data_IF_904174949980
#
_entry.id   IF_904174949980
#
_cell.length_a   1.000
_cell.length_b   1.000
_cell.length_c   1.000
_cell.angle_alpha   90.00
_cell.angle_beta   90.00
_cell.angle_gamma   90.00
#
_symmetry.space_group_name_H-M   'P 1'
#
loop_
_entity.id
_entity.type
_entity.pdbx_description
1 polymer ?
#
# COMPACT_ATOMS: atom_id res chain seq x y z
N UNK A 1 -4.27 -9.61 13.64
CA UNK A 1 -4.76 -8.95 13.10
C UNK A 1 -5.55 -7.32 13.00
N UNK A 2 -5.78 -7.03 12.24
CA UNK A 2 -6.25 -5.81 12.25
C UNK A 2 -7.52 -5.58 11.96
N UNK A 3 -8.03 -4.83 13.08
CA UNK A 3 -9.50 -4.52 12.92
C UNK A 3 -10.00 -3.31 13.05
N UNK A 4 -10.87 -2.73 12.42
CA UNK A 4 -11.75 -1.69 12.40
C UNK A 4 -13.19 -1.88 12.69
N UNK A 5 -13.43 -1.36 13.63
CA UNK A 5 -14.83 -1.37 14.52
C UNK A 5 -15.76 0.50 14.34
N UNK A 6 -16.93 0.27 13.72
CA UNK A 6 -17.80 1.38 14.36
C UNK A 6 -17.02 3.06 13.72
N UNK A 7 -16.36 2.48 12.30
CA UNK A 7 -15.70 3.98 12.05
C UNK A 7 -16.27 4.74 11.11
N UNK A 8 -16.30 6.23 11.67
CA UNK A 8 -17.15 7.48 11.44
C UNK A 8 -15.81 8.26 11.14
N UNK A 9 -15.82 8.85 9.90
CA UNK A 9 -15.38 10.30 9.64
C UNK A 9 -15.91 11.13 8.56
N UNK A 10 -15.81 11.95 8.89
CA UNK A 10 -16.25 13.21 8.55
C UNK A 10 -15.41 14.56 8.09
N UNK A 11 -15.54 15.19 7.09
CA UNK A 11 -14.65 16.51 6.69
C UNK A 11 -15.67 17.47 6.14
N UNK A 12 -15.83 18.82 6.79
CA UNK A 12 -17.25 19.42 7.07
C UNK A 12 -18.55 18.75 6.95
N UNK A 13 -18.96 19.18 6.17
CA UNK A 13 -20.75 18.14 5.94
C UNK A 13 -20.44 17.12 5.11
N UNK A 14 -19.67 16.23 4.44
CA UNK A 14 -19.47 15.52 3.83
C UNK A 14 -18.65 14.49 4.99
N UNK A 15 -20.20 13.33 5.21
CA UNK A 15 -19.50 11.89 5.25
C UNK A 15 -18.80 10.83 4.81
N UNK A 16 -17.42 10.51 5.05
CA UNK A 16 -17.01 9.49 4.50
C UNK A 16 -17.30 8.28 4.59
N UNK A 17 -17.17 8.16 5.89
CA UNK A 17 -17.37 6.95 6.76
C UNK A 17 -18.42 7.11 7.88
N UNK A 18 -19.51 5.97 7.39
CA UNK A 18 -20.78 5.78 8.95
C UNK A 18 -20.72 4.44 9.25
N UNK A 19 -19.99 4.15 10.38
CA UNK A 19 -20.15 2.92 11.32
C UNK A 19 -19.08 1.78 10.51
N UNK A 20 -18.72 1.88 9.70
CA UNK A 20 -18.09 1.20 8.95
C UNK A 20 -16.97 0.17 9.63
N UNK A 21 -16.76 -1.00 9.09
CA UNK A 21 -16.39 -2.21 9.69
C UNK A 21 -15.78 -2.92 8.89
N UNK A 22 -14.48 -2.88 9.31
CA UNK A 22 -13.45 -4.37 8.09
C UNK A 22 -12.27 -4.74 9.20
N UNK A 23 -12.51 -6.11 9.04
CA UNK A 23 -11.39 -7.11 9.57
C UNK A 23 -10.11 -7.44 8.41
N UNK A 24 -9.01 -7.77 9.05
CA UNK A 24 -8.09 -7.84 8.13
C UNK A 24 -7.41 -9.13 8.95
N UNK A 25 -7.04 -9.71 8.23
CA UNK A 25 -6.45 -11.63 9.44
C UNK A 25 -4.88 -11.12 8.60
N UNK A 26 -3.95 -11.33 10.05
CA UNK A 26 -2.56 -11.42 10.16
C UNK A 26 -1.30 -11.42 8.56
N UNK A 27 -0.80 -11.17 8.40
CA UNK A 27 0.21 -11.28 6.91
C UNK A 27 -1.12 -11.70 5.82
N UNK A 28 -1.60 -10.46 6.22
CA UNK A 28 -3.03 -10.62 4.90
C UNK A 28 -2.36 -9.22 4.06
N UNK A 29 -2.35 -9.23 2.62
CA UNK A 29 -2.54 -8.23 1.55
C UNK A 29 -3.92 -7.72 1.27
N UNK A 30 -4.43 -7.16 1.42
CA UNK A 30 -5.58 -6.24 1.13
C UNK A 30 -5.31 -4.93 0.44
N UNK A 31 -6.06 -5.39 -0.76
CA UNK A 31 -6.19 -4.55 -1.73
C UNK A 31 -7.36 -4.02 -1.39
N UNK A 32 -7.63 -1.90 -1.91
CA UNK A 32 -8.78 -1.60 -1.42
C UNK A 32 -8.65 -0.84 -2.96
N UNK A 33 -10.28 -0.73 -3.73
CA UNK A 33 -10.15 -0.52 -5.06
C UNK A 33 -11.25 0.42 -4.86
N UNK A 34 -12.07 1.43 -5.41
CA UNK A 34 -13.09 1.56 -5.55
C UNK A 34 -12.65 3.73 -6.80
N UNK A 35 -13.75 4.74 -6.27
CA UNK A 35 -13.64 5.34 -7.84
C UNK A 35 -13.06 6.44 -6.88
N UNK A 36 -12.72 7.79 -7.54
CA UNK A 36 -11.96 8.78 -6.67
C UNK A 36 -12.64 9.15 -5.88
N UNK A 37 -12.02 9.99 -4.73
CA UNK A 37 -12.87 10.89 -3.98
C UNK A 37 -13.43 9.49 -2.67
N UNK A 38 -13.61 8.34 -3.10
CA UNK A 38 -14.65 7.78 -2.46
C UNK A 38 -14.11 7.50 -0.63
N UNK A 39 -12.99 7.66 -0.48
CA UNK A 39 -12.56 7.10 0.98
C UNK A 39 -11.15 6.66 1.36
N UNK A 40 -10.81 6.38 -0.13
CA UNK A 40 -9.63 5.05 -0.06
C UNK A 40 -8.01 5.52 0.68
N UNK A 41 -7.77 7.06 0.51
CA UNK A 41 -6.31 7.15 0.84
C UNK A 41 -7.14 7.89 2.76
N UNK A 42 -8.70 8.07 2.52
CA UNK A 42 -8.78 8.56 3.91
C UNK A 42 -9.26 7.21 5.13
N UNK A 43 -9.18 5.87 4.94
CA UNK A 43 -9.02 4.61 5.42
C UNK A 43 -8.24 4.73 5.70
N UNK A 44 -6.74 4.75 4.82
CA UNK A 44 -5.47 4.31 5.07
C UNK A 44 -4.75 5.85 6.06
N UNK A 45 -5.36 6.97 6.24
CA UNK A 45 -5.04 7.84 6.96
C UNK A 45 -5.10 7.80 8.31
N UNK A 46 -6.55 7.32 8.37
CA UNK A 46 -7.13 6.55 9.77
C UNK A 46 -6.64 5.73 10.46
N UNK A 47 -5.97 4.21 9.87
CA UNK A 47 -5.31 3.10 9.95
C UNK A 47 -3.68 4.00 10.78
N UNK A 48 -3.46 4.72 9.94
CA UNK A 48 -2.21 5.47 10.27
C UNK A 48 -2.11 6.64 11.10
N UNK A 49 -3.55 6.83 12.18
CA UNK A 49 -3.54 7.81 13.11
C UNK A 49 -3.09 9.49 12.52
N UNK A 50 -3.29 9.52 11.61
CA UNK A 50 -3.34 10.76 11.07
C UNK A 50 -4.52 11.88 10.85
N UNK A 51 -5.55 11.28 10.69
CA UNK A 51 -7.06 12.12 10.29
C UNK A 51 -7.58 11.51 11.65
N UNK A 52 -8.31 12.79 12.18
CA UNK A 52 -9.05 12.13 13.81
C UNK A 52 -10.54 11.49 13.06
N UNK A 53 -10.67 10.44 13.74
CA UNK A 53 -11.58 9.45 13.11
C UNK A 53 -12.48 9.12 14.60
N UNK A 54 -14.27 8.78 14.80
CA UNK A 54 -14.76 8.02 16.11
C UNK A 54 -14.91 6.72 15.59
N UNK A 55 -15.39 5.52 16.12
CA UNK A 55 -14.76 4.46 16.47
C UNK A 55 -13.20 3.46 16.89
N UNK A 56 -13.19 2.70 16.64
CA UNK A 56 -12.09 2.00 17.44
C UNK A 56 -11.17 1.08 15.73
N UNK A 57 -9.96 1.17 16.06
CA UNK A 57 -8.65 0.76 14.87
C UNK A 57 -8.12 -0.14 16.06
N UNK A 58 -7.93 -1.65 15.74
CA UNK A 58 -6.70 -2.15 17.05
C UNK A 58 -5.94 -3.33 15.97
N UNK A 59 -4.91 -3.36 16.19
CA UNK A 59 -3.85 -4.69 15.54
C UNK A 59 -3.22 -4.22 14.62
N UNK A 60 -2.65 -2.69 14.73
CA UNK A 60 -1.93 -2.19 13.63
C UNK A 60 -0.53 -2.56 13.54
N UNK A 61 -0.41 -2.50 14.70
CA UNK A 61 1.02 -2.12 15.62
C UNK A 61 2.10 -0.87 15.19
N UNK A 62 3.14 -1.03 15.07
CA UNK A 62 3.99 -0.20 13.85
C UNK A 62 4.01 0.00 12.60
N UNK A 63 3.32 1.55 11.85
CA UNK A 63 2.87 1.65 10.77
C UNK A 63 3.86 2.10 9.66
N UNK A 64 4.10 1.45 8.61
CA UNK A 64 5.18 2.54 7.16
C UNK A 64 3.89 2.64 6.30
N UNK A 65 4.19 4.22 6.14
CA UNK A 65 3.39 4.37 5.14
C UNK A 65 3.94 5.38 3.38
N UNK A 66 3.69 4.98 2.56
CA UNK A 66 4.30 5.17 0.99
C UNK A 66 2.83 6.24 0.44
N UNK A 67 2.82 7.15 0.81
CA UNK A 67 1.65 8.16 0.16
C UNK A 67 1.96 8.10 -1.52
N UNK A 68 0.82 8.83 -2.24
CA UNK A 68 1.04 8.95 -3.24
C UNK A 68 1.79 10.14 -4.07
N UNK A 69 2.01 10.86 -3.10
CA UNK A 69 2.96 11.87 -3.09
C UNK A 69 4.59 10.83 -2.47
N UNK A 70 5.69 11.49 -2.81
CA UNK A 70 6.99 10.45 -2.25
C UNK A 70 7.22 10.59 -1.12
N UNK A 71 7.00 12.16 -0.51
CA UNK A 71 7.30 12.74 0.54
C UNK A 71 8.68 12.45 0.83
N UNK A 72 9.66 12.66 0.24
CA UNK A 72 11.08 12.39 0.55
C UNK A 72 11.62 13.83 1.70
N UNK A 73 12.40 13.82 1.71
CA UNK A 73 13.15 14.99 2.63
C UNK A 73 13.96 15.48 1.90
N UNK A 74 13.66 17.22 0.93
CA UNK A 74 14.66 17.04 -0.03
C UNK A 74 16.02 17.45 0.33
N UNK A 75 16.84 17.92 1.84
CA UNK A 75 17.60 18.44 2.02
C UNK A 75 18.75 16.97 2.25
N UNK A 76 18.05 16.15 1.79
CA UNK A 76 18.60 14.55 2.52
C UNK A 76 18.76 13.83 0.97
N UNK A 77 20.30 12.97 0.74
CA UNK A 77 20.18 12.08 -0.40
C UNK A 77 18.91 11.00 -0.11
N UNK A 78 18.97 10.38 -1.21
CA UNK A 78 18.23 9.07 -1.66
C UNK A 78 18.15 8.56 -0.51
N UNK A 79 19.74 7.84 0.13
CA UNK A 79 20.12 7.07 1.10
C UNK A 79 19.95 7.73 2.09
N UNK A 80 20.10 8.93 2.59
CA UNK A 80 19.95 9.19 3.64
C UNK A 80 18.55 9.26 4.38
N UNK A 81 17.59 9.99 2.89
CA UNK A 81 15.74 9.48 3.21
C UNK A 81 15.57 8.05 3.92
N UNK A 82 16.50 6.73 3.22
CA UNK A 82 15.99 5.78 4.08
C UNK A 82 17.18 5.42 5.13
N UNK A 83 17.82 5.57 5.52
CA UNK A 83 18.61 5.75 6.69
C UNK A 83 17.88 6.17 8.29
N UNK A 84 17.34 7.44 7.44
CA UNK A 84 16.27 8.42 8.36
C UNK A 84 15.73 7.64 9.45
N UNK A 85 14.56 6.58 9.00
CA UNK A 85 14.17 5.60 9.51
C UNK A 85 14.25 4.79 9.83
N UNK A 86 15.82 4.51 10.18
CA UNK A 86 16.46 3.38 10.89
C UNK A 86 17.05 4.63 12.17
N UNK A 87 16.64 5.48 12.22
CA UNK A 87 18.05 5.73 13.62
C UNK A 87 17.47 5.33 14.83
N UNK A 88 18.41 5.02 15.16
CA UNK A 88 17.90 4.42 16.77
C UNK A 88 17.87 2.51 16.56
N UNK A 89 17.81 1.90 15.52
CA UNK A 89 17.94 0.70 14.90
C UNK A 89 19.32 0.46 15.51
N UNK A 90 19.29 -1.21 15.93
CA UNK A 90 20.83 -1.68 16.02
C UNK A 90 21.24 -2.31 14.91
N UNK A 91 22.54 -2.35 14.86
CA UNK A 91 23.24 -3.23 13.45
C UNK A 91 23.42 -1.96 12.29
N UNK A 92 23.99 -2.59 11.11
CA UNK A 92 24.18 -2.09 9.93
C UNK A 92 23.21 -1.35 9.44
N UNK A 93 22.65 0.07 9.87
CA UNK A 93 21.89 0.92 9.28
C UNK A 93 22.08 1.32 7.52
N UNK A 94 23.70 1.24 6.93
CA UNK A 94 23.75 1.92 6.14
C UNK A 94 23.31 0.38 5.00
N UNK A 95 24.12 -0.92 5.05
CA UNK A 95 23.87 -2.05 5.25
C UNK A 95 22.27 -2.38 4.36
N UNK A 96 21.38 -1.98 5.32
CA UNK A 96 19.49 -2.18 5.06
C UNK A 96 19.38 -1.17 4.68
N UNK A 97 19.66 0.05 4.73
CA UNK A 97 18.90 0.94 3.57
C UNK A 97 19.62 0.26 2.09
N UNK A 98 21.06 0.29 1.60
CA UNK A 98 21.51 -0.10 0.52
C UNK A 98 20.64 -1.34 0.23
N UNK A 99 20.16 -2.35 0.53
CA UNK A 99 19.54 -3.57 0.78
C UNK A 99 18.13 -3.05 0.10
N UNK A 100 17.65 -2.31 0.73
CA UNK A 100 15.77 -1.65 0.51
C UNK A 100 15.74 -0.96 -1.06
N UNK A 101 16.94 0.08 -1.27
CA UNK A 101 17.06 0.41 -2.16
C UNK A 101 17.60 -0.21 -3.73
N UNK A 102 18.09 -1.36 -2.87
CA UNK A 102 18.38 -2.48 -4.54
C UNK A 102 17.35 -3.02 -4.60
N UNK A 103 16.26 -3.69 -3.31
CA UNK A 103 14.78 -4.30 -3.93
C UNK A 103 14.18 -3.51 -4.51
N UNK A 104 13.90 -2.19 -4.42
CA UNK A 104 13.31 -1.12 -5.32
C UNK A 104 13.86 -0.51 -6.73
N UNK A 105 14.75 -1.12 -6.79
CA UNK A 105 15.79 -0.69 -7.73
C UNK A 105 16.17 0.55 -8.27
N UNK A 106 16.38 0.91 -6.86
CA UNK A 106 17.04 2.18 -7.47
C UNK A 106 18.56 2.83 -6.17
N UNK A 107 19.27 1.57 -6.14
CA UNK A 107 20.71 1.79 -5.32
C UNK A 107 21.19 2.95 -5.97
N UNK A 108 21.52 2.62 -7.47
CA UNK A 108 22.32 3.64 -8.15
C UNK A 108 21.79 5.04 -8.20
N UNK A 109 21.26 5.56 -7.25
CA UNK A 109 20.80 6.75 -6.98
C UNK A 109 20.97 7.06 -5.80
N UNK A 110 21.53 6.37 -5.23
CA UNK A 110 21.67 6.48 -3.47
C UNK A 110 22.48 7.80 -2.81
N UNK A 111 23.43 8.24 -3.95
CA UNK A 111 24.23 9.66 -3.48
C UNK A 111 23.11 10.94 -4.19
N UNK A 112 22.14 10.78 -4.85
CA UNK A 112 21.10 11.66 -5.64
C UNK A 112 20.32 12.45 -4.72
N UNK A 113 20.04 13.81 -4.63
CA UNK A 113 19.10 14.33 -3.94
C UNK A 113 17.93 14.14 -4.62
N UNK A 114 16.70 14.15 -3.41
CA UNK A 114 14.87 14.02 -4.42
C UNK A 114 14.93 15.54 -5.73
N UNK A 115 15.19 16.24 -5.88
CA UNK A 115 15.23 17.20 -6.60
C UNK A 115 16.28 16.87 -7.85
N UNK A 116 17.14 15.65 -8.14
CA UNK A 116 17.72 15.17 -9.09
C UNK A 116 17.56 13.90 -9.76
N UNK A 117 15.87 13.23 -9.29
CA UNK A 117 15.88 12.46 -9.80
C UNK A 117 13.87 12.38 -10.08
N UNK A 118 13.96 11.64 -10.97
CA UNK A 118 12.00 11.60 -11.69
C UNK A 118 10.91 11.07 -10.29
N UNK A 119 9.75 11.37 -10.77
CA UNK A 119 8.80 10.98 -10.05
C UNK A 119 8.70 9.66 -9.62
N UNK A 120 9.31 8.57 -10.69
CA UNK A 120 9.33 7.10 -10.48
C UNK A 120 10.13 6.73 -9.77
N UNK A 121 11.31 7.58 -10.05
CA UNK A 121 12.48 7.12 -8.81
C UNK A 121 12.07 7.36 -7.74
N UNK A 122 11.62 8.62 -7.16
CA UNK A 122 11.45 9.01 -6.13
C UNK A 122 10.20 8.29 -5.36
N UNK A 123 9.14 7.61 -6.32
CA UNK A 123 8.39 6.90 -5.34
C UNK A 123 9.28 4.98 -5.14
N UNK A 124 9.51 5.00 -6.14
CA UNK A 124 11.06 3.98 -5.70
C UNK A 124 11.53 4.02 -4.26
N UNK A 125 12.58 5.40 -3.70
CA UNK A 125 13.04 5.59 -2.90
C UNK A 125 12.11 5.35 -1.85
N UNK A 126 10.85 6.38 -1.89
CA UNK A 126 9.74 6.32 -0.32
C UNK A 126 9.50 4.62 -0.77
N UNK A 127 9.24 3.83 -1.44
CA UNK A 127 9.13 2.33 -1.03
C UNK A 127 10.06 1.59 -0.08
N UNK A 128 11.43 2.01 -0.51
CA UNK A 128 12.70 1.70 -0.08
C UNK A 128 12.40 1.63 1.39
N UNK A 129 12.35 3.43 1.60
CA UNK A 129 12.04 4.00 2.66
C UNK A 129 11.67 2.99 3.93
N UNK A 130 9.94 2.67 3.64
CA UNK A 130 8.95 2.22 4.21
C UNK A 130 9.37 1.00 4.43
N UNK A 131 10.27 0.27 3.65
CA UNK A 131 10.81 -1.33 3.52
C UNK A 131 11.70 -1.70 4.30
N UNK A 132 12.07 -0.36 4.11
CA UNK A 132 13.62 0.01 5.22
C UNK A 132 13.02 -0.34 7.04
N UNK A 133 12.24 0.37 7.13
CA UNK A 133 11.94 0.38 8.63
C UNK A 133 11.37 -0.59 8.97
N UNK A 134 10.66 -2.09 8.01
CA UNK A 134 9.95 -2.71 8.96
C UNK A 134 9.41 -2.81 9.34
N UNK A 135 7.82 -1.88 9.47
CA UNK A 135 6.85 -2.22 10.25
C UNK A 135 5.89 -3.21 10.27
N UNK A 136 5.02 -3.52 11.23
CA UNK A 136 3.99 -4.66 11.25
C UNK A 136 3.02 -4.36 10.46
N UNK A 137 2.86 -3.08 9.97
CA UNK A 137 1.71 -2.87 8.72
C UNK A 137 2.49 -1.89 7.79
N UNK A 138 1.85 -1.99 6.02
CA UNK A 138 2.50 -1.30 5.35
C UNK A 138 1.31 -0.66 4.72
N UNK A 139 1.42 0.63 4.73
CA UNK A 139 0.11 1.48 3.99
C UNK A 139 0.80 1.83 2.57
N UNK A 140 -0.10 1.66 1.62
CA UNK A 140 0.33 1.61 0.06
C UNK A 140 -0.50 2.85 -0.29
N UNK A 141 -0.57 4.03 -0.78
CA UNK A 141 -1.21 4.47 -1.48
C UNK A 141 -1.21 4.81 -2.86
N UNK A 142 -1.40 4.17 -4.07
CA UNK A 142 -0.68 4.03 -5.46
C UNK A 142 0.05 4.21 -5.72
N UNK A 143 1.30 3.02 -5.09
CA UNK A 143 2.30 2.78 -4.92
C UNK A 143 2.82 2.75 -6.52
N UNK A 144 2.64 2.01 -7.24
CA UNK A 144 2.95 1.44 -8.69
C UNK A 144 2.52 2.82 -9.36
N UNK A 145 1.84 3.59 -9.32
CA UNK A 145 1.44 4.81 -10.27
C UNK A 145 2.00 5.31 -11.27
N UNK A 146 3.21 5.35 -11.25
CA UNK A 146 4.64 5.97 -11.80
C UNK A 146 5.66 5.20 -12.34
N UNK A 147 5.27 4.03 -12.81
CA UNK A 147 6.20 3.14 -13.12
C UNK A 147 5.72 2.47 -14.36
N UNK A 148 7.09 2.00 -14.91
CA UNK A 148 6.44 1.23 -16.55
C UNK A 148 6.55 -0.18 -15.69
N UNK A 149 5.53 -0.59 -16.76
CA UNK A 149 4.92 -2.38 -16.89
C UNK A 149 6.14 -3.33 -16.39
N UNK A 150 7.39 -3.23 -17.01
CA UNK A 150 8.39 -3.86 -16.59
C UNK A 150 9.27 -3.58 -15.35
N UNK A 151 9.15 -2.57 -15.18
CA UNK A 151 9.78 -2.10 -13.54
C UNK A 151 8.69 -2.46 -12.42
N UNK A 152 7.40 -2.04 -12.67
CA UNK A 152 6.28 -2.42 -11.76
C UNK A 152 6.03 -4.08 -11.38
N UNK A 153 6.42 -4.95 -12.45
CA UNK A 153 6.47 -6.54 -12.24
C UNK A 153 7.56 -6.88 -11.51
N UNK A 154 8.90 -6.53 -12.05
CA UNK A 154 10.01 -6.49 -11.21
C UNK A 154 9.97 -6.48 -9.70
N UNK A 155 9.39 -5.41 -9.46
CA UNK A 155 9.14 -4.26 -7.65
C UNK A 155 8.61 -5.70 -7.46
N UNK A 156 7.11 -6.01 -8.08
CA UNK A 156 5.78 -6.99 -7.69
C UNK A 156 6.36 -8.35 -7.00
N UNK A 157 7.24 -8.82 -7.87
CA UNK A 157 7.86 -9.66 -7.45
C UNK A 157 8.68 -9.98 -6.52
N UNK A 158 9.49 -9.06 -6.00
CA UNK A 158 10.64 -8.47 -5.44
C UNK A 158 10.20 -8.55 -4.35
N UNK A 159 8.75 -7.44 -4.54
CA UNK A 159 7.82 -7.43 -2.69
C UNK A 159 7.17 -8.77 -2.49
N UNK A 160 6.93 -9.58 -3.48
CA UNK A 160 6.12 -10.96 -2.99
C UNK A 160 7.32 -12.30 -2.72
N UNK A 161 8.68 -12.08 -3.32
CA UNK A 161 9.55 -12.94 -2.60
C UNK A 161 10.40 -12.54 -1.48
N UNK A 162 10.40 -11.22 -0.93
CA UNK A 162 11.42 -10.49 -0.09
C UNK A 162 11.01 -10.77 0.62
N UNK A 163 9.73 -11.36 1.57
CA UNK A 163 9.38 -11.64 2.82
C UNK A 163 8.62 -9.79 3.39
N UNK A 164 8.45 -9.32 2.57
CA UNK A 164 7.30 -7.60 2.92
C UNK A 164 5.96 -8.73 3.57
N UNK A 165 5.99 -9.28 3.93
CA UNK A 165 4.86 -10.45 4.16
C UNK A 165 4.79 -11.01 5.49
N UNK A 166 5.92 -10.12 6.36
CA UNK A 166 5.91 -10.36 7.68
C UNK A 166 4.62 -9.35 8.37
N UNK A 167 4.64 -8.68 7.65
CA UNK A 167 3.60 -7.07 7.46
C UNK A 167 2.10 -7.58 7.14
N UNK A 168 1.05 -6.80 8.02
CA UNK A 168 -0.06 -6.75 7.47
C UNK A 168 0.23 -5.79 6.21
N UNK A 169 -0.25 -5.97 4.67
CA UNK A 169 0.28 -4.97 3.67
C UNK A 169 -1.44 -4.40 3.44
N UNK A 170 -1.88 -2.97 3.46
CA UNK A 170 -3.33 -1.96 3.35
C UNK A 170 -2.92 -1.37 1.97
N UNK A 171 -2.84 -1.91 0.43
CA UNK A 171 -2.31 -1.33 -0.60
C UNK A 171 -3.56 -0.47 -1.66
N UNK A 172 -3.81 0.34 -1.90
CA UNK A 172 -4.94 1.70 -2.70
C UNK A 172 -4.30 1.54 -4.15
N UNK A 173 -5.39 0.95 -5.34
CA UNK A 173 -4.45 1.14 -6.74
C UNK A 173 -6.06 1.10 -7.59
N UNK A 174 -5.82 1.84 -8.37
CA UNK A 174 -6.86 1.88 -9.50
C UNK A 174 -6.75 0.71 -10.80
N UNK A 175 -5.66 -0.30 -10.55
CA UNK A 175 -5.27 -0.98 -11.41
C UNK A 175 -5.58 -2.25 -11.04
N UNK A 176 -6.56 -3.06 -11.74
CA UNK A 176 -7.00 -4.16 -11.58
C UNK A 176 -6.21 -5.53 -11.59
N UNK A 177 -5.02 -5.53 -12.19
CA UNK A 177 -4.14 -6.18 -12.32
C UNK A 177 -2.92 -5.81 -11.73
N UNK A 178 -2.92 -4.85 -11.00
CA UNK A 178 -2.10 -5.09 -9.78
C UNK A 178 -2.71 -5.74 -8.79
N UNK A 179 -3.92 -5.53 -8.12
CA UNK A 179 -4.97 -5.89 -7.04
C UNK A 179 -4.69 -7.56 -7.26
N UNK A 180 -5.11 -7.83 -8.69
CA UNK A 180 -5.17 -9.49 -8.73
C UNK A 180 -4.10 -10.20 -8.35
N UNK A 181 -3.06 -9.40 -8.63
CA UNK A 181 -1.29 -10.33 -8.59
C UNK A 181 -0.37 -9.77 -7.56
N UNK A 182 -1.09 -9.01 -6.89
CA UNK A 182 -0.52 -8.63 -5.04
C UNK A 182 -1.14 -8.64 -3.91
N UNK A 183 -2.67 -8.72 -3.77
CA UNK A 183 -3.89 -9.16 -3.15
C UNK A 183 -3.81 -10.50 -2.54
N UNK A 184 -4.05 -10.65 -1.44
CA UNK A 184 -4.90 -11.77 -1.09
C UNK A 184 -6.07 -12.28 -0.94
N UNK A 185 -6.66 -10.31 -1.04
CA UNK A 185 -8.37 -9.93 -0.58
C UNK A 185 -8.24 -8.78 -1.49
N UNK A 186 -9.32 -8.88 -2.10
CA UNK A 186 -9.87 -7.09 -2.59
C UNK A 186 -10.85 -6.63 -2.19
N UNK A 187 -10.96 -5.77 -1.85
CA UNK A 187 -12.43 -5.02 -1.53
C UNK A 187 -12.93 -3.65 -2.25
N UNK A 188 -13.58 -3.94 -3.05
CA UNK A 188 -14.25 -2.33 -3.98
C UNK A 188 -15.08 -1.87 -2.65
N UNK A 189 -14.75 -0.07 -2.66
CA UNK A 189 -15.37 0.69 -1.87
C UNK A 189 -16.10 1.62 -2.44
N UNK A 190 -17.06 1.94 -1.93
CA UNK A 190 -18.14 2.88 -2.68
C UNK A 190 -19.21 3.48 -2.37
N UNK A 191 -20.30 4.39 -2.80
CA UNK A 191 -21.55 4.75 -2.21
C UNK A 191 -20.85 6.24 -1.29
N UNK A 192 -21.84 6.71 -0.71
CA UNK A 192 -21.95 7.99 0.00
C UNK A 192 -22.83 7.75 1.51
N UNK A 193 -22.30 7.46 2.91
CA UNK A 193 -21.53 7.24 3.26
C UNK A 193 -20.82 5.85 2.72
N UNK A 194 -19.26 6.43 2.32
CA UNK A 194 -18.49 4.87 1.62
C UNK A 194 -18.52 3.32 2.51
N UNK A 195 -18.84 2.66 1.80
CA UNK A 195 -18.98 1.14 2.18
C UNK A 195 -18.57 -0.06 1.42
N UNK A 196 -18.42 -1.15 1.78
CA UNK A 196 -17.62 -1.88 0.96
C UNK A 196 -18.90 -2.82 -0.09
N UNK A 197 -18.71 -2.45 -0.91
CA UNK A 197 -19.13 -3.14 -2.21
C UNK A 197 -18.67 -4.51 -2.38
N UNK A 198 -17.64 -4.56 -2.78
CA UNK A 198 -17.40 -6.42 -2.67
C UNK A 198 -16.19 -6.62 -1.93
N UNK A 199 -16.39 -7.64 -1.38
CA UNK A 199 -15.40 -8.80 -0.26
C UNK A 199 -14.88 -9.65 -1.19
N UNK A 200 -13.93 -9.91 -1.73
CA UNK A 200 -13.64 -11.12 -2.42
C UNK A 200 -11.99 -11.45 -1.73
N UNK A 201 -12.00 -12.65 -1.00
CA UNK A 201 -10.70 -13.78 -1.25
C UNK A 201 -9.75 -14.06 -2.64
N UNK A 202 -8.87 -13.85 -2.74
CA UNK A 202 -8.71 -14.45 -3.92
C UNK A 202 -7.76 -16.02 -4.12
N UNK A 203 -8.05 -16.46 -4.97
CA UNK A 203 -8.01 -18.16 -4.89
C UNK A 203 -7.06 -18.90 -4.76
N UNK A 204 -6.06 -18.55 -4.96
CA UNK A 204 -4.40 -18.35 -5.25
C UNK A 204 -3.40 -17.77 -4.72
N UNK A 205 -2.62 -18.41 -3.95
CA UNK A 205 -1.21 -17.70 -3.60
C UNK A 205 -1.08 -16.86 -4.51
N UNK A 206 -0.49 -15.57 -4.30
CA UNK A 206 0.01 -14.47 -4.66
C UNK A 206 1.07 -15.35 -5.46
N UNK A 207 2.36 -16.20 -5.11
CA UNK A 207 3.64 -16.70 -5.41
C UNK A 207 3.00 -17.49 -6.46
N UNK A 208 3.30 -17.33 -7.60
CA UNK A 208 2.87 -18.32 -9.04
C UNK A 208 1.58 -17.77 -9.75
N UNK A 209 1.29 -16.53 -9.48
CA UNK A 209 -0.28 -16.20 -9.74
C UNK A 209 -0.12 -16.08 -11.60
N UNK A 210 -1.10 -16.44 -12.44
CA UNK A 210 -0.80 -16.31 -14.00
C UNK A 210 -2.07 -15.52 -14.01
N UNK A 211 -1.94 -14.35 -15.33
CA UNK A 211 -2.77 -13.88 -15.72
C UNK A 211 -3.98 -14.39 -16.11
N UNK A 212 -3.72 -15.28 -17.10
CA UNK A 212 -4.49 -16.20 -17.88
C UNK A 212 -5.00 -17.22 -16.66
N UNK A 213 -5.12 -17.55 -15.43
CA UNK A 213 -5.65 -18.30 -14.68
C UNK A 213 -7.15 -18.18 -14.70
N UNK A 214 -8.00 -19.40 -15.29
CA UNK A 214 -9.62 -19.04 -15.58
C UNK A 214 -10.13 -18.20 -13.87
N UNK A 215 -9.87 -18.91 -12.70
CA UNK A 215 -9.76 -18.22 -10.97
C UNK A 215 -9.76 -17.21 -11.47
N UNK A 216 -8.43 -16.48 -11.58
CA UNK A 216 -7.69 -15.01 -11.88
C UNK A 216 -8.62 -14.16 -12.59
N UNK A 217 -9.22 -14.55 -13.74
CA UNK A 217 -10.27 -14.23 -14.91
C UNK A 217 -11.77 -13.78 -13.91
N UNK A 218 -12.47 -15.02 -13.59
CA UNK A 218 -13.63 -14.59 -12.85
C UNK A 218 -13.36 -13.77 -11.56
N UNK A 219 -12.47 -13.72 -11.16
CA UNK A 219 -12.38 -12.59 -10.09
C UNK A 219 -11.60 -11.09 -10.53
N UNK A 220 -11.32 -11.06 -11.70
CA UNK A 220 -10.95 -9.82 -12.48
C UNK A 220 -12.94 -9.42 -12.65
N UNK A 221 -14.07 -10.18 -13.43
CA UNK A 221 -15.07 -9.97 -13.84
C UNK A 221 -15.83 -9.35 -12.73
N UNK A 222 -15.69 -9.97 -11.71
CA UNK A 222 -16.21 -9.35 -10.11
C UNK A 222 -15.53 -8.28 -10.14
N UNK A 223 -14.50 -7.88 -9.89
CA UNK A 223 -13.78 -6.79 -9.48
C UNK A 223 -14.12 -5.46 -10.65
N UNK A 224 -14.58 -5.68 -11.71
CA UNK A 224 -14.83 -4.92 -12.57
C UNK A 224 -16.22 -4.27 -12.80
N UNK A 225 -16.72 -5.71 -12.65
CA UNK A 225 -18.53 -5.58 -12.43
C UNK A 225 -18.90 -4.47 -11.27
N UNK A 226 -18.33 -4.78 -9.92
CA UNK A 226 -18.25 -3.78 -8.88
C UNK A 226 -17.79 -2.57 -8.65
N UNK A 227 -16.78 -2.10 -9.81
CA UNK A 227 -16.45 -0.82 -10.06
C UNK A 227 -17.60 -0.25 -10.97
N UNK A 228 -18.06 -0.69 -11.48
CA UNK A 228 -18.71 -0.15 -12.60
C UNK A 228 -20.32 0.24 -12.87
N UNK A 229 -20.51 -0.54 -10.63
CA UNK A 229 -22.04 -0.74 -10.47
C UNK A 229 -22.08 0.59 -9.80
N UNK A 230 -21.36 1.72 -9.50
CA UNK A 230 -21.06 3.06 -8.65
C UNK A 230 -21.57 4.05 -9.79
#
# INVERSE_FOLDING_TARGET
MLKISSLCVSYEDKKVFQDFQLDVEEHTTLCIMGRSGCGKSTLLNCVAGLVPYAGEIEGFGSCGYVFQESRLIPSMSVLENVEFVLRGEKGDVRRRAEKALGEAGVLHLKDKYPTRISGGEASRAALARALAYGAQTLLLDEPFRALDIGIKRGIIKSMVGAGMYGANVLFVTHDVEEALMCADRVIVLGGSPCNILLDLSLPSPRCGRRVDDAKINAARERVIEALSAE
#
